data_IF_851609413540
#
_entry.id   IF_851609413540
#
_cell.length_a   1.000
_cell.length_b   1.000
_cell.length_c   1.000
_cell.angle_alpha   90.00
_cell.angle_beta   90.00
_cell.angle_gamma   90.00
#
_symmetry.space_group_name_H-M   'P 1'
#
loop_
_entity.id
_entity.type
_entity.pdbx_description
1 polymer ?
#
# COMPACT_ATOMS: atom_id res chain seq x y z
N UNK A 1 2.28 19.18 16.75
CA UNK A 1 3.25 18.60 16.91
C UNK A 1 2.86 17.22 17.10
N UNK A 2 4.04 16.47 15.66
CA UNK A 2 3.79 15.65 15.70
C UNK A 2 5.10 14.53 16.71
N UNK A 3 4.91 13.64 17.50
CA UNK A 3 5.39 13.39 18.51
C UNK A 3 5.47 11.40 17.74
N UNK A 4 6.53 11.20 17.47
CA UNK A 4 6.90 10.06 16.80
C UNK A 4 6.97 8.73 18.12
N UNK A 5 5.85 8.06 17.92
CA UNK A 5 5.84 6.48 19.11
C UNK A 5 7.28 6.03 19.56
N UNK A 6 8.13 6.16 19.06
CA UNK A 6 9.61 5.68 19.38
C UNK A 6 10.74 6.89 18.84
N UNK A 7 10.80 7.99 19.75
CA UNK A 7 11.93 8.66 19.29
C UNK A 7 12.91 8.35 20.99
N UNK A 8 13.77 7.08 20.35
CA UNK A 8 14.82 6.80 21.24
C UNK A 8 16.61 7.78 21.54
N UNK A 9 16.86 8.21 22.22
CA UNK A 9 18.28 9.15 23.05
C UNK A 9 19.04 8.86 21.34
N UNK A 10 19.42 7.57 20.64
CA UNK A 10 19.86 7.71 19.30
C UNK A 10 19.31 8.64 18.19
N UNK A 11 19.82 9.27 17.82
CA UNK A 11 19.34 9.81 16.38
C UNK A 11 19.01 8.86 15.42
N UNK A 12 18.23 7.91 15.46
CA UNK A 12 18.16 7.15 14.65
C UNK A 12 16.37 7.00 14.42
N UNK A 13 15.85 8.46 13.57
CA UNK A 13 14.64 8.92 13.63
C UNK A 13 14.14 7.13 12.26
N UNK A 14 13.29 6.44 13.24
CA UNK A 14 12.29 5.66 12.27
C UNK A 14 11.39 6.26 11.75
N UNK A 15 10.74 6.22 10.50
CA UNK A 15 10.01 6.74 10.07
C UNK A 15 8.77 5.68 10.05
N UNK A 16 7.45 5.74 11.05
CA UNK A 16 6.68 4.86 10.44
C UNK A 16 5.05 5.56 11.05
N UNK A 17 4.50 5.05 9.74
CA UNK A 17 2.93 5.77 9.25
C UNK A 17 1.62 4.98 9.84
N UNK A 18 1.73 4.84 10.29
CA UNK A 18 0.19 4.11 11.41
C UNK A 18 -0.85 5.69 10.65
N UNK A 19 -1.75 4.65 9.93
CA UNK A 19 -2.99 4.94 9.37
C UNK A 19 -4.38 4.89 9.82
N UNK A 20 -5.20 5.29 10.48
CA UNK A 20 -6.81 5.19 11.02
C UNK A 20 -7.09 5.96 9.97
N UNK A 21 -7.97 5.15 9.15
CA UNK A 21 -9.11 6.23 8.45
C UNK A 21 -10.88 5.51 8.57
N UNK A 22 -11.54 6.36 8.55
CA UNK A 22 -12.46 6.10 8.19
C UNK A 22 -13.80 7.44 7.52
N UNK A 23 -14.84 6.59 6.49
CA UNK A 23 -15.93 8.12 6.41
C UNK A 23 -16.67 8.50 7.55
N UNK A 24 -16.62 10.16 7.33
CA UNK A 24 -17.51 10.71 7.74
C UNK A 24 -19.06 10.52 7.52
N UNK A 25 -19.81 10.16 7.00
CA UNK A 25 -21.44 10.05 6.55
C UNK A 25 -21.43 8.46 6.51
N UNK A 26 -22.47 8.50 7.85
CA UNK A 26 -22.99 6.87 7.57
C UNK A 26 -23.13 6.16 8.45
N UNK A 27 -23.90 5.34 9.71
CA UNK A 27 -23.44 4.19 10.35
C UNK A 27 -22.87 2.54 9.31
N UNK A 28 -21.79 2.23 9.92
CA UNK A 28 -20.84 1.53 9.39
C UNK A 28 -20.36 1.62 8.04
N UNK A 29 -20.21 3.04 7.95
CA UNK A 29 -19.09 3.17 6.48
C UNK A 29 -18.22 2.54 6.52
N UNK A 30 -16.90 2.65 5.44
CA UNK A 30 -15.56 2.54 5.65
C UNK A 30 -14.84 2.77 6.28
N UNK A 31 -13.78 2.12 6.90
CA UNK A 31 -13.44 2.84 7.73
C UNK A 31 -12.11 1.42 7.98
N UNK A 32 -11.21 2.17 8.14
CA UNK A 32 -9.61 0.81 8.69
C UNK A 32 -8.86 1.28 8.84
N UNK A 33 -7.76 0.17 9.49
CA UNK A 33 -6.39 0.83 9.69
C UNK A 33 -5.23 0.28 8.76
N UNK A 34 -4.27 0.76 8.59
CA UNK A 34 -3.05 -0.42 7.57
C UNK A 34 -1.54 0.90 8.16
N UNK A 35 -0.66 0.71 7.76
CA UNK A 35 0.75 1.06 7.92
C UNK A 35 2.00 0.64 7.85
N UNK A 36 2.64 1.07 7.35
CA UNK A 36 3.96 0.99 6.49
C UNK A 36 5.13 2.21 7.21
N UNK A 37 6.56 2.24 7.14
CA UNK A 37 7.65 3.33 7.13
C UNK A 37 7.33 4.33 5.47
N UNK A 38 6.36 3.73 4.69
CA UNK A 38 6.35 4.40 3.17
C UNK A 38 5.31 4.77 2.86
N UNK A 39 4.76 6.41 2.92
CA UNK A 39 3.77 7.46 2.72
C UNK A 39 3.24 7.13 1.05
N UNK A 40 3.90 6.67 0.36
CA UNK A 40 3.48 6.52 -1.05
C UNK A 40 2.77 5.54 -1.46
N UNK A 41 3.23 4.23 -0.68
CA UNK A 41 3.30 3.12 -0.37
C UNK A 41 1.44 3.11 0.15
N UNK A 42 1.55 3.67 0.87
CA UNK A 42 -0.29 4.06 1.98
C UNK A 42 -1.00 4.48 1.05
N UNK A 43 -0.28 5.67 0.64
CA UNK A 43 -1.28 6.49 -0.12
C UNK A 43 -1.48 5.37 -1.59
N UNK A 44 -0.73 4.98 -2.36
CA UNK A 44 -1.25 3.73 -3.04
C UNK A 44 -2.61 2.85 -2.81
N UNK A 45 -2.26 1.96 -1.18
CA UNK A 45 -2.88 1.51 -1.05
C UNK A 45 -4.73 2.29 -0.56
N UNK A 46 -4.52 3.66 0.17
CA UNK A 46 -5.70 3.88 0.00
C UNK A 46 -6.12 4.17 -1.37
N UNK A 47 -5.75 4.82 -2.17
CA UNK A 47 -6.10 4.87 -3.63
C UNK A 47 -7.16 3.89 -4.38
N UNK A 48 -6.53 2.63 -4.16
CA UNK A 48 -6.87 1.53 -4.43
C UNK A 48 -8.16 1.03 -3.90
N UNK A 49 -8.33 1.73 -2.49
CA UNK A 49 -9.10 1.01 -1.52
C UNK A 49 -10.61 1.97 -2.03
N UNK A 50 -10.33 3.55 -1.94
CA UNK A 50 -11.19 4.49 -1.75
C UNK A 50 -11.56 4.79 -2.98
N UNK A 51 -10.88 5.38 -4.37
CA UNK A 51 -11.22 5.41 -5.68
C UNK A 51 -11.56 4.26 -6.18
N UNK A 52 -10.59 3.21 -6.89
CA UNK A 52 -10.40 2.35 -7.45
C UNK A 52 -11.50 1.36 -6.69
N UNK A 53 -11.95 1.28 -5.33
CA UNK A 53 -12.94 0.66 -4.71
C UNK A 53 -12.25 -0.89 -4.50
N UNK A 54 -11.84 -1.29 -4.43
CA UNK A 54 -10.77 -2.21 -4.70
C UNK A 54 -11.22 -3.42 -3.34
N UNK A 55 -11.05 -4.35 -3.11
CA UNK A 55 -10.97 -5.19 -2.07
C UNK A 55 -10.32 -4.82 -1.46
N UNK A 56 -9.71 -5.34 0.30
CA UNK A 56 -8.39 -5.21 0.65
C UNK A 56 -7.27 -6.58 0.23
N UNK A 57 -7.14 -7.23 -0.15
CA UNK A 57 -6.41 -8.02 -1.08
C UNK A 57 -6.17 -7.48 -1.95
N UNK A 58 -7.43 -7.38 -2.85
CA UNK A 58 -6.62 -6.89 -4.49
C UNK A 58 -5.92 -5.61 -4.20
N UNK A 59 -6.09 -4.92 -3.38
CA UNK A 59 -5.74 -3.45 -3.09
C UNK A 59 -4.22 -3.37 -2.62
N UNK A 60 -3.87 -3.98 -1.57
CA UNK A 60 -2.56 -4.72 -1.14
C UNK A 60 -2.03 -5.36 -2.49
N UNK A 61 -2.33 -6.29 -2.86
CA UNK A 61 -1.56 -6.99 -3.95
C UNK A 61 -1.17 -6.37 -5.13
N UNK A 62 -2.00 -5.21 -5.42
CA UNK A 62 -2.33 -4.45 -6.57
C UNK A 62 -0.64 -4.13 -6.74
N UNK A 63 -0.25 -4.02 -8.09
CA UNK A 63 1.45 -3.38 -8.65
C UNK A 63 1.49 -2.37 -7.97
N UNK A 64 2.81 -1.78 -7.74
CA UNK A 64 3.21 -0.60 -6.75
C UNK A 64 4.40 0.12 -7.76
N UNK A 65 3.98 1.21 -7.48
CA UNK A 65 5.28 2.35 -8.51
C UNK A 65 6.23 3.00 -7.17
N UNK A 66 7.26 2.77 -7.85
CA UNK A 66 8.33 3.27 -6.69
C UNK A 66 9.22 4.37 -7.93
N UNK A 67 9.55 5.43 -6.89
CA UNK A 67 10.80 6.37 -7.37
C UNK A 67 12.00 5.72 -7.45
N UNK A 68 12.70 5.84 -7.89
CA UNK A 68 14.05 5.28 -7.97
C UNK A 68 14.92 6.88 -8.70
N UNK A 69 16.36 6.51 -8.49
CA UNK A 69 16.77 7.96 -8.72
C UNK A 69 16.60 7.86 -10.40
N UNK A 70 16.82 7.02 -11.03
CA UNK A 70 16.84 7.27 -12.72
C UNK A 70 15.57 7.03 -12.86
N UNK A 71 14.30 7.22 -12.49
CA UNK A 71 12.54 7.25 -12.45
C UNK A 71 11.95 6.75 -12.20
N UNK A 72 10.99 6.00 -12.53
CA UNK A 72 10.04 5.38 -11.96
C UNK A 72 9.78 3.87 -12.36
N UNK A 73 9.67 3.10 -11.52
CA UNK A 73 9.87 1.15 -11.77
C UNK A 73 8.39 1.06 -11.37
N UNK A 74 7.67 -0.33 -11.77
CA UNK A 74 6.57 -0.87 -11.52
C UNK A 74 7.06 -2.09 -11.32
N UNK A 75 6.27 -2.48 -9.86
CA UNK A 75 6.21 -3.88 -9.73
C UNK A 75 6.25 -4.83 -10.75
N UNK A 76 6.56 -5.98 -11.11
CA UNK A 76 6.13 -6.89 -11.90
C UNK A 76 5.58 -8.05 -11.07
N UNK A 77 4.34 -7.61 -10.78
CA UNK A 77 3.76 -9.19 -10.03
C UNK A 77 2.88 -9.49 -11.27
N UNK A 78 3.17 -10.82 -11.82
CA UNK A 78 2.33 -11.94 -12.23
C UNK A 78 1.35 -12.61 -12.23
N UNK A 79 0.85 -12.25 -11.07
CA UNK A 79 -0.42 -12.67 -10.84
C UNK A 79 -1.37 -11.65 -10.66
N UNK A 80 -0.76 -10.23 -10.50
CA UNK A 80 -1.93 -9.01 -10.41
C UNK A 80 -1.25 -8.01 -11.54
N UNK A 81 -1.34 -8.74 -12.68
CA UNK A 81 -0.60 -7.42 -13.58
C UNK A 81 -1.41 -5.91 -13.52
N UNK A 82 -0.92 -4.98 -13.72
CA UNK A 82 -1.25 -3.71 -14.46
C UNK A 82 -2.26 -3.75 -15.61
N UNK A 83 -3.35 -3.19 -15.89
CA UNK A 83 -3.95 -2.88 -16.67
C UNK A 83 -3.12 -2.57 -17.77
N UNK A 84 -3.40 -3.68 -19.11
CA UNK A 84 -2.40 -3.45 -20.52
C UNK A 84 -2.35 -2.53 -20.91
N UNK A 85 -3.47 -1.34 -20.76
CA UNK A 85 -3.86 -0.08 -21.83
C UNK A 85 -3.19 0.75 -20.60
N UNK A 86 -3.14 1.28 -19.30
CA UNK A 86 -1.75 1.86 -18.44
C UNK A 86 -1.10 1.64 -18.38
N UNK A 87 -0.73 0.24 -18.87
CA UNK A 87 0.98 0.03 -19.03
C UNK A 87 1.74 0.46 -20.15
N UNK A 88 1.26 0.37 -21.24
CA UNK A 88 1.48 0.52 -22.38
C UNK A 88 1.23 2.39 -22.26
N UNK A 89 0.53 3.22 -21.69
CA UNK A 89 0.73 4.49 -21.48
C UNK A 89 2.03 4.95 -20.86
N UNK A 90 2.46 4.05 -19.59
CA UNK A 90 3.53 4.28 -18.79
C UNK A 90 4.73 3.88 -19.58
N UNK A 91 4.69 2.75 -20.40
CA UNK A 91 5.92 2.60 -21.11
C UNK A 91 6.14 3.43 -21.84
N UNK A 92 5.46 4.40 -23.09
CA UNK A 92 5.61 5.46 -23.79
C UNK A 92 6.25 6.48 -22.84
N UNK A 93 6.08 6.54 -21.99
CA UNK A 93 6.77 8.16 -20.65
C UNK A 93 7.46 7.42 -20.13
N UNK A 94 7.88 6.53 -19.63
CA UNK A 94 8.75 6.07 -18.96
C UNK A 94 10.15 5.60 -19.82
N UNK A 95 11.27 6.65 -19.81
CA UNK A 95 12.44 6.30 -20.31
C UNK A 95 13.46 5.07 -19.49
N UNK A 96 13.42 3.98 -20.03
CA UNK A 96 13.95 2.81 -19.29
C UNK A 96 13.85 2.69 -17.48
N UNK A 97 12.78 1.67 -18.13
CA UNK A 97 12.57 0.53 -16.58
C UNK A 97 13.83 -0.39 -16.31
N UNK A 98 14.88 -0.12 -15.83
CA UNK A 98 15.51 -0.96 -14.56
C UNK A 98 14.65 -1.95 -14.39
N UNK A 99 15.01 -3.32 -14.22
CA UNK A 99 14.24 -4.91 -13.46
C UNK A 99 14.44 -5.02 -12.04
N UNK A 100 13.87 -4.71 -11.17
CA UNK A 100 13.99 -5.45 -10.53
C UNK A 100 15.17 -5.01 -8.99
N UNK A 101 14.76 -4.59 -8.08
CA UNK A 101 15.38 -4.42 -6.61
C UNK A 101 14.36 -4.87 -5.70
N UNK A 102 13.92 -6.59 -6.18
CA UNK A 102 13.04 -6.99 -4.76
C UNK A 102 13.66 -7.07 -3.19
N UNK A 103 14.69 -6.51 -3.06
CA UNK A 103 15.10 -6.19 -1.84
C UNK A 103 14.40 -4.89 -1.04
N UNK A 104 14.18 -3.92 -1.82
CA UNK A 104 13.03 -3.15 -1.56
C UNK A 104 11.59 -3.17 -1.56
N UNK A 105 10.94 -4.06 -1.92
CA UNK A 105 9.76 -4.45 -1.34
C UNK A 105 9.35 -4.30 -0.06
N UNK A 106 8.57 -3.14 0.20
CA UNK A 106 8.03 -2.96 1.85
C UNK A 106 6.63 -3.75 1.72
N UNK A 107 6.51 -4.63 3.03
CA UNK A 107 5.35 -5.39 3.20
C UNK A 107 3.97 -4.69 4.11
N UNK A 108 2.85 -4.60 3.81
CA UNK A 108 2.23 -3.85 4.23
C UNK A 108 0.53 -4.67 4.87
N UNK A 109 -0.38 -4.81 6.71
CA UNK A 109 -0.94 -5.24 6.85
C UNK A 109 -2.21 -4.31 6.82
N UNK A 110 -3.17 -4.75 6.65
CA UNK A 110 -4.20 -3.36 7.22
C UNK A 110 -5.94 -4.87 7.39
N UNK A 111 -6.78 -3.74 7.99
CA UNK A 111 -7.69 -4.49 8.41
C UNK A 111 -8.86 -2.82 7.87
N UNK A 112 -9.72 -3.81 7.10
CA UNK A 112 -10.42 -2.82 6.50
C UNK A 112 -12.41 -3.42 7.09
N UNK A 113 -13.46 -2.49 7.80
CA UNK A 113 -14.81 -2.69 7.71
C UNK A 113 -15.32 -2.14 6.69
N UNK A 114 -16.06 -2.53 5.63
CA UNK A 114 -17.13 -1.86 5.08
C UNK A 114 -18.64 -2.16 5.45
N UNK A 115 -19.23 -1.76 5.66
CA UNK A 115 -20.76 -2.16 6.12
C UNK A 115 -20.66 -3.17 7.72
N UNK A 116 -21.01 -4.25 7.39
CA UNK A 116 -20.73 -5.07 8.61
C UNK A 116 -19.89 -6.60 8.33
N UNK A 117 -19.10 -6.04 6.74
CA UNK A 117 -18.05 -6.77 6.78
C UNK A 117 -16.83 -6.41 7.02
N UNK A 118 -15.93 -7.31 8.19
CA UNK A 118 -14.64 -6.98 8.40
C UNK A 118 -13.65 -7.75 7.92
N UNK A 119 -12.94 -7.31 7.13
CA UNK A 119 -11.78 -8.21 6.20
C UNK A 119 -10.41 -7.83 6.65
N UNK A 120 -9.20 -8.44 6.73
CA UNK A 120 -7.93 -7.95 7.04
C UNK A 120 -7.00 -8.62 6.12
N UNK A 121 -6.59 -8.22 5.37
CA UNK A 121 -5.22 -9.13 4.61
C UNK A 121 -3.77 -8.29 5.06
N UNK A 122 -2.64 -9.88 4.98
CA UNK A 122 -1.35 -9.31 5.29
C UNK A 122 -0.84 -9.62 3.78
N UNK A 123 0.01 -8.60 3.29
CA UNK A 123 0.45 -8.59 2.17
C UNK A 123 1.65 -9.90 2.03
N UNK A 124 1.27 -10.64 0.65
CA UNK A 124 1.93 -11.78 0.46
C UNK A 124 3.53 -11.59 0.10
N UNK A 125 4.38 -10.09 -0.15
CA UNK A 125 5.60 -9.71 -0.01
C UNK A 125 6.05 -10.13 1.47
N UNK A 126 5.67 -10.14 2.31
CA UNK A 126 5.80 -9.81 4.31
C UNK A 126 5.63 -11.30 4.17
N UNK A 127 5.15 -12.39 3.41
CA UNK A 127 4.91 -13.33 4.32
C UNK A 127 4.36 -13.29 5.51
N UNK A 128 3.02 -12.58 5.98
CA UNK A 128 2.53 -12.11 7.27
C UNK A 128 1.16 -13.20 6.69
N UNK A 129 0.30 -13.03 7.81
CA UNK A 129 -0.83 -13.89 7.68
C UNK A 129 -2.35 -13.38 8.89
N UNK A 130 -2.79 -12.92 7.84
CA UNK A 130 -4.68 -12.34 8.43
C UNK A 130 -5.46 -13.72 8.87
N UNK A 131 -5.95 -13.40 10.38
CA UNK A 131 -6.94 -14.00 10.63
C UNK A 131 -7.88 -13.21 11.38
N UNK A 132 -8.94 -13.71 11.50
CA UNK A 132 -10.52 -13.62 12.38
C UNK A 132 -10.87 -14.12 13.19
N UNK A 133 -11.59 -14.01 14.14
CA UNK A 133 -12.38 -15.01 14.60
C UNK A 133 -13.74 -14.90 14.95
#
# INVERSE_FOLDING_TARGET
>A
MAGFFLDNISNDLSTFIPIIFHYEEGICGLRGVLGSNDAFLNGQILYNLIMRGLNISAAIEYPRYYFVSDGMVIENNQRHSVEAALQSQLYSIMSLLSHDDSSSMRSVNAIVKRKDSLSSHSDSRGNGIASRF
#
